data_IF_173722529740
#
_entry.id   IF_173722529740
#
_cell.length_a   1.000
_cell.length_b   1.000
_cell.length_c   1.000
_cell.angle_alpha   90.00
_cell.angle_beta   90.00
_cell.angle_gamma   90.00
#
_symmetry.space_group_name_H-M   'P 1'
#
loop_
_entity.id
_entity.type
_entity.pdbx_description
1 polymer ?
#
# COMPACT_ATOMS: atom_id res chain seq x y z
N UNK A 1 5.76 18.84 -13.09
CA UNK A 1 5.23 17.79 -12.82
C UNK A 1 5.41 17.72 -11.62
N UNK A 2 5.12 17.54 -9.85
CA UNK A 2 5.51 17.17 -9.12
C UNK A 2 5.55 16.01 -8.78
N UNK A 3 6.78 15.25 -8.03
CA UNK A 3 7.15 13.52 -8.19
C UNK A 3 6.90 13.62 -6.59
N UNK A 4 5.87 12.41 -6.74
CA UNK A 4 5.72 11.76 -4.86
C UNK A 4 6.24 10.56 -4.92
N UNK A 5 6.46 9.98 -3.77
CA UNK A 5 7.57 8.48 -3.63
C UNK A 5 6.52 8.32 -2.69
N UNK A 6 6.07 6.74 -2.85
CA UNK A 6 5.27 6.42 -2.23
C UNK A 6 5.85 5.31 -1.26
N UNK A 7 6.09 4.84 0.06
CA UNK A 7 6.77 3.97 0.78
C UNK A 7 5.21 3.23 1.14
N UNK A 8 5.65 1.76 0.67
CA UNK A 8 4.55 0.39 0.64
C UNK A 8 3.54 0.59 -0.23
N UNK A 9 3.10 -0.71 -1.00
CA UNK A 9 2.30 -0.95 -1.95
C UNK A 9 1.27 -1.64 -1.03
N UNK A 10 1.20 -1.96 0.73
CA UNK A 10 -0.25 -1.68 0.73
C UNK A 10 -1.67 -1.05 0.39
N UNK A 11 -2.85 -1.37 0.66
CA UNK A 11 -3.84 -0.88 0.30
C UNK A 11 -3.78 0.79 0.76
N UNK A 12 -3.15 0.80 1.82
CA UNK A 12 -3.40 2.57 2.13
C UNK A 12 -2.31 3.42 1.29
N UNK A 13 -0.95 2.33 0.76
CA UNK A 13 -0.04 3.02 -0.29
C UNK A 13 -0.31 3.25 -1.73
N UNK A 14 -1.14 2.18 -2.12
CA UNK A 14 -2.07 1.50 -3.45
C UNK A 14 -2.62 3.26 -3.20
N UNK A 15 -4.00 3.43 -2.70
CA UNK A 15 -4.98 4.31 -2.62
C UNK A 15 -4.76 5.82 -2.58
N UNK A 16 -3.50 5.96 -1.81
CA UNK A 16 -2.63 7.37 -2.09
C UNK A 16 -2.13 7.54 -3.38
N UNK A 17 -1.54 6.49 -3.61
CA UNK A 17 -0.61 6.42 -5.06
C UNK A 17 -1.80 6.79 -6.25
N UNK A 18 -2.72 6.37 -6.00
CA UNK A 18 -3.91 6.65 -7.00
C UNK A 18 -4.62 7.59 -6.74
N UNK A 19 -4.82 8.16 -5.52
CA UNK A 19 -5.30 9.53 -5.91
C UNK A 19 -4.55 10.69 -6.34
N UNK A 20 -2.85 10.75 -5.96
CA UNK A 20 -2.01 11.56 -6.27
C UNK A 20 -2.03 11.36 -7.79
N UNK A 21 -2.35 10.03 -8.23
CA UNK A 21 -2.48 10.15 -10.00
C UNK A 21 -3.23 10.45 -10.51
N UNK A 22 -4.23 9.96 -9.95
CA UNK A 22 -5.91 11.17 -10.73
C UNK A 22 -5.54 12.78 -10.54
N UNK A 23 -4.54 12.93 -9.74
CA UNK A 23 -4.60 14.64 -9.51
C UNK A 23 -2.64 15.44 -10.79
N UNK A 24 -2.28 14.21 -11.66
CA UNK A 24 -1.65 14.34 -12.14
C UNK A 24 -0.25 15.02 -11.47
N UNK A 25 0.31 13.94 -10.46
CA UNK A 25 1.36 13.89 -9.81
C UNK A 25 2.29 12.87 -10.79
N UNK A 26 3.46 12.81 -10.68
CA UNK A 26 4.15 11.64 -11.09
C UNK A 26 4.21 10.84 -9.90
N UNK A 27 3.95 9.52 -9.92
CA UNK A 27 4.18 9.04 -8.27
C UNK A 27 4.87 7.30 -8.75
N UNK A 28 5.72 7.50 -7.75
CA UNK A 28 6.68 6.24 -7.60
C UNK A 28 5.93 5.21 -6.59
N UNK A 29 6.08 4.47 -6.79
CA UNK A 29 5.53 3.68 -5.37
C UNK A 29 6.92 2.54 -5.15
N UNK A 30 7.33 2.95 -3.97
CA UNK A 30 8.07 1.53 -3.46
C UNK A 30 7.96 0.55 -2.40
N UNK A 31 8.44 -0.42 -2.51
CA UNK A 31 7.75 -2.15 -1.63
C UNK A 31 8.38 -3.07 -1.48
N UNK A 32 9.11 -3.09 0.05
CA UNK A 32 10.16 -4.40 -0.07
C UNK A 32 9.91 -5.56 -0.16
N UNK A 33 8.38 -5.91 -0.36
CA UNK A 33 7.59 -7.26 -0.46
C UNK A 33 8.01 -7.63 -2.70
N UNK A 34 7.99 -9.14 -2.22
CA UNK A 34 7.80 -9.19 -4.30
C UNK A 34 6.75 -9.00 -4.48
N UNK A 35 5.11 -9.27 -3.73
CA UNK A 35 4.09 -8.43 -4.03
C UNK A 35 3.47 -7.64 -3.52
N UNK A 36 2.32 -6.48 -4.16
CA UNK A 36 2.09 -5.69 -3.45
C UNK A 36 0.48 -6.38 -3.11
N UNK A 37 -0.13 -5.63 -1.69
CA UNK A 37 -1.24 -5.92 -1.11
C UNK A 37 -0.60 -5.66 0.59
N UNK A 38 0.50 -5.55 0.67
CA UNK A 38 0.95 -6.21 2.35
C UNK A 38 -0.15 -6.84 3.20
N UNK A 39 -0.73 -6.77 4.16
CA UNK A 39 -1.42 -7.07 4.96
C UNK A 39 -3.02 -8.28 3.94
N UNK A 40 -3.01 -7.84 2.83
CA UNK A 40 -3.84 -8.64 2.20
C UNK A 40 -3.57 -9.39 1.27
N UNK A 41 -2.07 -9.93 1.88
CA UNK A 41 -1.67 -10.94 1.47
C UNK A 41 -1.52 -12.24 0.96
N UNK A 42 -1.42 -13.30 0.20
CA UNK A 42 -1.98 -14.45 -0.51
C UNK A 42 -0.09 -15.20 -0.61
N UNK A 43 -0.59 -16.40 -0.04
CA UNK A 43 0.76 -17.06 -0.17
C UNK A 43 0.30 -18.49 -1.03
N UNK A 44 0.61 -18.76 -2.30
CA UNK A 44 0.86 -19.76 -3.06
C UNK A 44 0.96 -21.26 -2.84
N UNK A 45 0.62 -22.17 -2.51
CA UNK A 45 1.41 -23.48 -2.98
C UNK A 45 1.19 -24.40 -3.17
N UNK A 46 1.76 -24.91 -4.57
CA UNK A 46 1.33 -25.70 -5.57
C UNK A 46 -0.19 -25.66 -5.99
N UNK A 47 -1.07 -26.37 -4.39
CA UNK A 47 -2.47 -26.62 -5.03
C UNK A 47 -3.20 -25.84 -4.00
N UNK A 48 -2.49 -25.32 -3.10
CA UNK A 48 -3.15 -24.19 -1.91
C UNK A 48 -2.90 -23.47 -2.08
N UNK A 49 -4.10 -22.06 -1.78
CA UNK A 49 -4.27 -20.80 -1.77
C UNK A 49 -4.29 -20.29 -0.31
N UNK A 50 -3.43 -19.33 0.05
CA UNK A 50 -3.67 -19.10 2.01
C UNK A 50 -3.75 -17.54 1.60
N UNK A 51 -4.87 -17.04 1.74
CA UNK A 51 -5.01 -16.05 2.51
C UNK A 51 -4.40 -15.68 3.67
N UNK A 52 -2.67 -15.20 3.92
CA UNK A 52 -2.70 -15.22 5.31
C UNK A 52 -2.62 -14.15 5.95
N UNK A 53 -2.76 -13.00 5.69
CA UNK A 53 -3.43 -11.70 5.73
C UNK A 53 -5.14 -11.35 6.26
N UNK A 54 -4.93 -10.34 5.92
CA UNK A 54 -6.75 -10.39 6.27
C UNK A 54 -7.61 -11.34 5.03
N UNK A 55 -8.68 -12.06 5.88
CA UNK A 55 -9.18 -13.06 4.98
C UNK A 55 -10.41 -12.49 4.12
N UNK A 56 -11.16 -11.38 5.13
CA UNK A 56 -12.06 -10.13 4.03
C UNK A 56 -11.33 -8.88 4.86
N UNK A 57 -12.32 -7.68 4.00
CA UNK A 57 -12.86 -6.93 4.62
C UNK A 57 -14.17 -6.06 4.10
N UNK A 58 -14.51 -5.49 5.00
CA UNK A 58 -15.62 -4.33 4.75
C UNK A 58 -15.43 -2.96 4.43
N UNK A 59 -16.08 -2.74 3.46
CA UNK A 59 -16.01 -1.12 3.38
C UNK A 59 -16.71 -0.22 3.98
N UNK A 60 -16.80 0.76 4.73
CA UNK A 60 -17.44 1.66 5.48
C UNK A 60 -18.07 3.26 4.70
N UNK A 61 -16.34 3.35 4.21
CA UNK A 61 -17.01 4.56 2.85
C UNK A 61 -17.27 4.89 2.03
N UNK A 62 -18.28 6.14 1.46
CA UNK A 62 -18.72 5.48 -0.16
C UNK A 62 -17.97 5.80 -1.10
N UNK A 63 -16.88 6.21 -0.80
CA UNK A 63 -15.81 6.00 -1.82
C UNK A 63 -15.42 4.54 -2.13
N UNK A 64 -14.65 4.05 -1.35
CA UNK A 64 -14.31 2.56 -1.12
C UNK A 64 -15.34 1.60 -1.57
N UNK A 65 -16.38 1.85 -1.08
CA UNK A 65 -17.94 0.94 -1.66
C UNK A 65 -17.68 1.07 -3.41
N UNK A 66 -17.71 2.11 -3.72
CA UNK A 66 -17.33 2.27 -5.07
C UNK A 66 -16.07 1.15 -5.56
N UNK A 67 -15.19 1.72 -5.30
CA UNK A 67 -14.11 0.87 -5.87
C UNK A 67 -14.47 -0.81 -5.60
N UNK A 68 -14.69 -1.14 -4.37
CA UNK A 68 -15.33 -2.90 -4.61
C UNK A 68 -16.03 -2.83 -5.23
N UNK A 69 -17.36 -2.13 -5.50
CA UNK A 69 -18.61 -2.50 -6.58
C UNK A 69 -17.75 -2.90 -7.56
N UNK A 70 -16.39 -1.76 -8.32
CA UNK A 70 -15.90 -1.96 -9.70
C UNK A 70 -15.03 -3.12 -9.68
N UNK A 71 -14.42 -3.41 -7.92
CA UNK A 71 -13.74 -4.58 -8.02
C UNK A 71 -14.59 -6.29 -8.45
N UNK A 72 -15.76 -6.24 -7.81
CA UNK A 72 -17.02 -6.65 -8.37
C UNK A 72 -17.31 -7.15 -9.64
N UNK A 73 -17.93 -5.81 -9.95
CA UNK A 73 -17.86 -6.24 -11.84
C UNK A 73 -17.21 -6.91 -12.71
N UNK A 74 -15.52 -5.98 -12.28
CA UNK A 74 -14.42 -7.12 -12.96
C UNK A 74 -13.94 -8.50 -12.25
N UNK A 75 -14.80 -8.70 -11.43
CA UNK A 75 -14.48 -10.22 -10.99
C UNK A 75 -12.95 -10.45 -10.04
N UNK A 76 -12.43 -9.59 -9.55
CA UNK A 76 -11.55 -10.08 -8.42
C UNK A 76 -11.85 -9.58 -7.53
N UNK A 77 -12.99 -9.07 -7.02
CA UNK A 77 -13.89 -9.10 -5.82
C UNK A 77 -14.93 -10.03 -5.58
N UNK A 78 -15.36 -11.08 -4.53
CA UNK A 78 -16.68 -11.52 -4.21
C UNK A 78 -17.48 -10.81 -3.36
N UNK A 79 -18.57 -10.78 -3.26
CA UNK A 79 -19.17 -9.83 -1.84
C UNK A 79 -19.58 -11.17 -1.26
N UNK A 80 -19.26 -11.40 -0.06
CA UNK A 80 -19.45 -12.88 0.66
C UNK A 80 -20.54 -11.98 1.51
N UNK A 81 -21.93 -12.21 1.44
CA UNK A 81 -23.10 -12.06 2.33
C UNK A 81 -23.08 -13.58 3.05
N UNK A 82 -22.38 -13.37 4.08
CA UNK A 82 -22.94 -14.58 4.73
C UNK A 82 -23.76 -13.93 5.76
N UNK A 83 -24.66 -14.73 7.26
CA UNK A 83 -25.73 -14.25 7.59
C UNK A 83 -25.64 -12.90 8.54
N UNK A 84 -24.40 -12.10 8.23
CA UNK A 84 -23.94 -10.57 8.50
C UNK A 84 -24.72 -9.60 7.60
N UNK A 85 -25.58 -8.91 8.86
CA UNK A 85 -25.66 -7.39 7.81
C UNK A 85 -24.72 -6.14 7.33
N UNK A 86 -23.76 -6.96 7.33
CA UNK A 86 -22.28 -5.86 6.79
C UNK A 86 -21.48 -7.01 5.29
N UNK A 87 -21.97 -5.74 4.54
CA UNK A 87 -20.54 -6.19 3.41
C UNK A 87 -19.46 -6.76 3.54
N UNK A 88 -19.09 -7.93 3.01
CA UNK A 88 -17.78 -8.52 3.42
C UNK A 88 -17.32 -8.91 1.87
N UNK A 89 -16.12 -8.54 1.74
CA UNK A 89 -15.56 -8.53 0.09
C UNK A 89 -14.03 -9.08 0.54
N UNK A 90 -14.04 -10.58 -0.50
CA UNK A 90 -12.68 -11.20 -0.45
C UNK A 90 -12.45 -11.08 -2.27
N UNK A 91 -11.21 -11.27 -1.96
CA UNK A 91 -10.31 -11.25 -3.70
C UNK A 91 -10.71 -12.62 -4.23
N UNK A 92 -10.66 -13.26 -5.90
CA UNK A 92 -11.55 -14.09 -6.71
C UNK A 92 -9.80 -13.63 -7.84
N UNK A 93 -9.32 -14.95 -7.38
CA UNK A 93 -9.59 -15.95 -6.80
C UNK A 93 -8.77 -15.56 -5.30
N UNK A 94 -8.26 -14.89 -4.62
CA UNK A 94 -7.56 -14.65 -3.74
C UNK A 94 -6.90 -12.95 -3.52
N UNK A 95 -7.09 -12.53 -2.40
CA UNK A 95 -6.74 -11.63 -1.79
C UNK A 95 -5.42 -10.44 -2.19
N UNK A 96 -4.84 -11.23 -3.26
CA UNK A 96 -3.73 -10.40 -3.89
C UNK A 96 -4.23 -9.81 -5.04
N UNK A 97 -5.17 -10.56 -5.61
CA UNK A 97 -5.72 -10.53 -7.13
C UNK A 97 -6.51 -8.91 -7.08
N UNK A 98 -7.13 -8.55 -6.11
CA UNK A 98 -7.57 -7.03 -5.70
C UNK A 98 -6.29 -6.09 -5.67
N UNK A 99 -4.80 -6.77 -4.56
CA UNK A 99 -4.52 -5.37 -4.95
C UNK A 99 -3.52 -5.59 -6.17
N UNK A 100 -3.42 -6.52 -6.85
CA UNK A 100 -2.75 -6.32 -8.91
C UNK A 100 -3.76 -5.14 -9.49
N UNK A 101 -4.82 -5.61 -9.26
CA UNK A 101 -6.36 -5.17 -10.63
C UNK A 101 -5.99 -3.71 -9.57
N UNK A 102 -6.15 -3.42 -8.00
CA UNK A 102 -5.89 -1.64 -7.54
C UNK A 102 -4.22 -0.88 -7.79
N UNK A 103 -3.67 -1.97 -8.15
CA UNK A 103 -2.07 -1.21 -8.71
C UNK A 103 -2.08 -0.79 -9.89
N UNK A 104 -2.95 -1.25 -10.80
CA UNK A 104 -2.65 -0.74 -12.53
C UNK A 104 -2.39 0.26 -12.62
N UNK A 105 -1.48 0.59 -13.76
CA UNK A 105 -1.37 1.97 -13.91
C UNK A 105 -0.66 2.42 -12.76
N UNK A 106 0.22 2.05 -12.06
CA UNK A 106 0.89 2.69 -10.94
C UNK A 106 2.12 2.30 -11.37
N UNK A 107 3.77 3.15 -11.81
CA UNK A 107 5.02 2.48 -11.58
C UNK A 107 5.05 2.08 -10.04
N UNK A 108 5.50 0.77 -9.48
CA UNK A 108 6.16 0.02 -8.72
C UNK A 108 6.67 -0.58 -9.04
N UNK A 109 7.96 -0.45 -7.94
CA UNK A 109 9.00 -1.38 -7.49
C UNK A 109 9.41 -2.04 -6.39
N UNK A 110 8.99 -3.37 -6.51
CA UNK A 110 8.95 -4.27 -5.30
C UNK A 110 10.11 -4.64 -5.53
N UNK A 111 10.35 -5.52 -4.27
CA UNK A 111 11.89 -5.83 -3.49
C UNK A 111 13.03 -4.96 -3.37
N UNK A 112 12.30 -3.77 -3.31
CA UNK A 112 13.09 -2.79 -2.87
C UNK A 112 13.09 -1.84 -1.65
N UNK A 113 13.85 -2.40 -0.67
CA UNK A 113 13.93 -1.77 0.77
C UNK A 113 14.45 -0.46 0.27
N UNK A 114 13.49 0.61 1.07
CA UNK A 114 13.77 2.04 1.49
C UNK A 114 14.93 1.75 2.97
N UNK A 115 16.19 2.23 2.60
CA UNK A 115 17.14 1.85 3.93
C UNK A 115 17.34 3.05 4.71
N UNK A 116 17.18 4.49 4.18
CA UNK A 116 17.28 5.50 5.02
C UNK A 116 16.84 6.64 3.96
N UNK A 117 16.39 7.49 4.27
CA UNK A 117 15.91 9.13 3.78
C UNK A 117 16.42 10.05 4.22
N UNK A 118 16.83 11.11 3.31
CA UNK A 118 17.27 12.36 3.41
C UNK A 118 16.78 13.77 2.45
N UNK A 119 16.35 14.30 3.40
CA UNK A 119 15.99 15.97 3.09
C UNK A 119 17.06 16.93 2.32
N UNK A 120 16.87 17.48 1.71
CA UNK A 120 17.35 18.68 1.21
C UNK A 120 17.10 19.72 0.55
N UNK A 121 16.18 20.40 0.48
CA UNK A 121 14.67 20.68 -0.84
C UNK A 121 14.08 19.53 -0.93
N UNK A 122 14.82 19.01 -1.50
CA UNK A 122 13.57 17.55 -1.41
C UNK A 122 14.02 16.56 -1.02
N UNK A 123 13.47 15.25 -1.42
CA UNK A 123 13.59 13.90 -0.37
C UNK A 123 14.72 13.36 -1.65
N UNK A 124 15.74 12.70 -0.63
CA UNK A 124 16.63 11.34 -1.02
C UNK A 124 16.39 10.29 -0.87
N UNK A 125 15.64 9.53 -1.28
CA UNK A 125 15.15 8.03 -0.86
C UNK A 125 16.12 7.23 -0.95
N UNK A 126 16.85 6.28 -0.51
CA UNK A 126 18.24 5.13 -0.76
C UNK A 126 17.22 4.38 -0.24
N UNK A 127 17.67 3.06 -1.04
CA UNK A 127 17.03 1.83 -1.29
C UNK A 127 18.58 1.04 -1.52
N UNK A 128 17.94 -0.74 -1.37
CA UNK A 128 19.01 -1.65 -1.23
C UNK A 128 19.36 -1.63 -2.66
N UNK A 129 18.70 -1.56 -3.80
CA UNK A 129 19.43 -1.37 -5.37
C UNK A 129 20.15 0.65 -6.28
N UNK A 130 18.61 1.36 -5.80
CA UNK A 130 19.21 2.83 -6.28
C UNK A 130 18.87 3.83 -5.35
N UNK A 131 18.94 4.94 -6.26
CA UNK A 131 18.51 5.74 -5.30
C UNK A 131 17.14 6.94 -6.02
N UNK A 132 15.90 7.32 -5.29
CA UNK A 132 15.14 7.96 -5.82
C UNK A 132 15.09 9.47 -5.58
N UNK A 133 14.56 10.38 -6.14
CA UNK A 133 14.62 11.68 -5.73
C UNK A 133 12.99 12.04 -5.72
N UNK A 134 12.28 13.06 -4.60
CA UNK A 134 10.91 13.41 -4.89
C UNK A 134 10.72 14.63 -4.54
N UNK A 135 9.77 15.52 -4.62
CA UNK A 135 9.36 16.59 -3.88
C UNK A 135 8.41 16.25 -2.76
N UNK A 136 8.16 15.57 -2.40
CA UNK A 136 7.14 14.89 -1.54
C UNK A 136 6.88 13.46 -1.66
N UNK A 137 6.93 12.38 -0.32
CA UNK A 137 6.99 11.59 0.47
C UNK A 137 5.65 11.02 1.28
N UNK A 138 5.22 10.31 1.14
CA UNK A 138 4.48 9.22 1.56
C UNK A 138 4.45 7.98 2.12
N UNK A 139 4.19 7.64 3.95
CA UNK A 139 5.10 6.48 4.34
C UNK A 139 4.09 5.57 4.31
N UNK A 140 3.28 4.57 3.74
CA UNK A 140 2.57 3.84 4.71
C UNK A 140 2.88 2.43 5.20
N UNK A 141 3.95 2.47 5.62
CA UNK A 141 5.05 1.38 6.40
C UNK A 141 4.32 1.51 8.27
N UNK A 142 3.84 0.50 8.88
CA UNK A 142 3.42 0.16 10.04
C UNK A 142 4.85 1.21 11.04
N UNK A 143 4.15 1.79 12.19
CA UNK A 143 4.63 2.62 13.04
C UNK A 143 6.10 2.43 13.21
N UNK A 144 6.63 1.67 13.62
CA UNK A 144 8.08 0.96 14.05
C UNK A 144 9.00 0.87 12.99
N UNK A 145 8.56 0.62 11.65
CA UNK A 145 9.87 0.58 10.42
C UNK A 145 9.51 1.96 10.41
N UNK A 146 8.41 3.16 10.32
CA UNK A 146 7.95 4.27 9.33
C UNK A 146 9.30 5.16 10.13
N UNK A 147 9.25 4.94 11.82
CA UNK A 147 10.16 5.47 13.11
C UNK A 147 11.23 5.10 12.39
N UNK A 148 12.04 4.13 12.17
CA UNK A 148 13.40 4.07 11.30
C UNK A 148 13.47 4.74 10.61
N UNK A 149 13.17 5.19 9.67
CA UNK A 149 13.60 6.19 8.56
C UNK A 149 13.07 7.59 8.53
N UNK A 150 12.44 8.09 9.39
CA UNK A 150 12.29 9.51 9.98
C UNK A 150 13.34 9.73 11.13
N UNK A 151 13.35 9.34 12.07
CA UNK A 151 13.93 9.58 13.46
C UNK A 151 15.14 10.55 13.22
N UNK A 152 15.45 11.10 11.93
CA UNK A 152 16.96 11.89 11.67
C UNK A 152 16.32 12.91 10.56
N UNK A 153 14.36 12.55 10.27
CA UNK A 153 14.23 13.90 9.45
C UNK A 153 13.50 15.21 10.38
N UNK A 154 12.48 14.15 11.02
CA UNK A 154 11.68 15.28 11.84
C UNK A 154 11.56 14.53 13.34
N UNK A 155 12.39 14.94 14.64
CA UNK A 155 11.95 14.44 15.72
C UNK A 155 10.71 14.37 16.23
N UNK A 156 9.88 15.39 15.82
CA UNK A 156 8.12 15.61 16.65
C UNK A 156 7.69 14.72 16.19
N UNK A 157 7.69 14.05 14.81
CA UNK A 157 6.85 13.32 14.21
C UNK A 157 7.51 11.72 14.71
N UNK A 158 8.54 11.70 14.90
CA UNK A 158 9.40 10.15 15.22
C UNK A 158 8.78 10.45 16.73
N UNK A 159 8.76 11.06 17.44
CA UNK A 159 8.55 10.87 18.78
C UNK A 159 6.26 10.68 18.81
N UNK A 160 5.94 11.08 18.03
CA UNK A 160 4.64 10.54 18.36
C UNK A 160 4.10 9.74 17.64
N UNK A 161 5.07 8.58 17.07
CA UNK A 161 4.90 7.27 16.09
C UNK A 161 5.64 6.25 17.10
N UNK A 162 7.29 6.58 17.79
CA UNK A 162 7.98 5.23 18.12
C UNK A 162 7.14 4.67 19.40
N UNK A 163 6.32 4.83 19.83
CA UNK A 163 5.75 4.29 20.91
C UNK A 163 4.07 3.93 20.84
N UNK A 164 3.81 3.95 19.28
CA UNK A 164 2.94 3.52 18.90
C UNK A 164 2.63 1.78 19.19
N UNK A 165 1.80 1.33 19.60
CA UNK A 165 1.45 -0.56 19.73
C UNK A 165 0.62 -0.68 18.62
N UNK A 166 0.78 -1.91 18.45
CA UNK A 166 -0.74 -2.97 17.85
C UNK A 166 -1.19 -3.98 18.58
#
# INVERSE_FOLDING_TARGET
MKRIVVIGSGIAGLAAAKHFHSKNFNITVLDKGKYPGGRISTRKNKEFIFNHGAQFFTAKSKEFKKICQLGVKDNVLINWNTLSKKDRFIGNPDMREFSYWFSKNLEIYQETLVERIEYNDTFTIITNNKKFTADGLIITAPASQTAGLIKNLDNQIYKLIENVTY
#
